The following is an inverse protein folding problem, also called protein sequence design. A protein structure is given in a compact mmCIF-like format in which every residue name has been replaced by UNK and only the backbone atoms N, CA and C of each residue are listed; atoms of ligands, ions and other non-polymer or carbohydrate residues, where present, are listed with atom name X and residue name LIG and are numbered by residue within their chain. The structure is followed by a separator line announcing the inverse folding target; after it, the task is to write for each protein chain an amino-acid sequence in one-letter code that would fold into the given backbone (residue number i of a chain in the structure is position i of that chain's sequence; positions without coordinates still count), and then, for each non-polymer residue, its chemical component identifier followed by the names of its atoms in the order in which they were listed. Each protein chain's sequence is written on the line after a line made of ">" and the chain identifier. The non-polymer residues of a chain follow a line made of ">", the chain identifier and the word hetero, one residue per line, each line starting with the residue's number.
data_IF_463329633310
#
_entry.id   IF_463329633310
#
_cell.length_a   1.000
_cell.length_b   1.000
_cell.length_c   1.000
_cell.angle_alpha   90.00
_cell.angle_beta   90.00
_cell.angle_gamma   90.00
#
_symmetry.space_group_name_H-M   'P 1'
#
loop_
_entity.id
_entity.type
_entity.pdbx_description
1 polymer ?
#
# COMPACT_ATOMS: atom_id res chain seq x y z
N UNK A 1 -4.34 -0.82 27.99
CA UNK A 1 -3.04 -0.42 27.38
C UNK A 1 -3.21 -0.09 25.79
N UNK A 2 -3.36 1.40 25.50
CA UNK A 2 -4.08 1.91 24.25
C UNK A 2 -2.58 1.74 23.35
N UNK A 3 -2.08 1.24 22.59
CA UNK A 3 -1.62 1.74 21.55
C UNK A 3 -2.17 2.81 20.93
N UNK A 4 -1.39 3.62 20.73
CA UNK A 4 -1.23 5.15 19.89
C UNK A 4 -2.22 4.09 18.46
N UNK A 5 -3.61 4.33 17.90
CA UNK A 5 -3.97 3.98 16.70
C UNK A 5 -2.69 4.48 15.75
N UNK A 6 -2.22 3.57 14.92
CA UNK A 6 -1.09 4.12 13.49
C UNK A 6 -2.90 4.94 13.08
N UNK A 7 -2.74 6.02 12.73
CA UNK A 7 -3.21 7.14 12.09
C UNK A 7 -2.99 7.12 10.70
N UNK A 8 -1.65 7.12 10.40
CA UNK A 8 -0.53 7.13 9.15
C UNK A 8 -0.55 5.73 8.33
N UNK A 9 -0.57 6.37 6.92
CA UNK A 9 -0.25 6.06 5.83
C UNK A 9 1.36 5.13 6.27
N UNK A 10 1.45 3.99 5.72
CA UNK A 10 2.62 3.06 5.78
C UNK A 10 3.19 3.69 4.39
N UNK A 11 4.56 3.82 4.86
CA UNK A 11 5.66 4.52 3.12
C UNK A 11 6.71 2.73 3.28
N UNK A 12 6.83 2.61 2.22
CA UNK A 12 8.23 1.34 1.83
C UNK A 12 8.82 2.25 0.55
N UNK A 13 9.95 2.56 1.15
CA UNK A 13 10.85 2.64 -0.04
C UNK A 13 12.05 1.28 0.14
N UNK A 14 12.35 1.58 -1.38
CA UNK A 14 12.92 0.15 -1.95
C UNK A 14 14.30 0.20 -3.08
N UNK A 15 15.20 -0.22 -2.39
CA UNK A 15 16.59 -0.12 -3.51
C UNK A 15 16.91 -0.90 -4.56
N UNK A 16 16.55 -2.17 -4.73
CA UNK A 16 16.16 -3.14 -5.49
C UNK A 16 14.81 -3.72 -5.76
N UNK A 17 14.89 -4.54 -6.88
CA UNK A 17 13.54 -5.33 -7.29
C UNK A 17 12.79 -4.42 -7.73
N UNK A 18 11.30 -4.91 -8.60
CA UNK A 18 10.68 -4.62 -9.40
C UNK A 18 10.45 -3.27 -9.04
N UNK A 19 10.29 -3.05 -7.51
CA UNK A 19 9.31 -1.63 -7.25
C UNK A 19 10.43 -0.66 -6.64
N UNK A 20 11.60 -1.02 -6.97
CA UNK A 20 13.06 0.27 -6.35
C UNK A 20 12.74 1.38 -7.24
N UNK A 21 12.75 2.51 -6.13
CA UNK A 21 12.41 3.81 -6.44
C UNK A 21 11.29 4.22 -6.61
N UNK A 22 10.52 3.48 -5.90
CA UNK A 22 9.10 3.38 -5.82
C UNK A 22 8.46 3.64 -4.05
N UNK A 23 7.56 4.46 -4.05
CA UNK A 23 6.43 4.82 -2.64
C UNK A 23 5.52 4.28 -2.82
N UNK A 24 5.15 3.02 -1.68
CA UNK A 24 3.87 2.61 -1.82
C UNK A 24 2.99 2.98 -0.39
N UNK A 25 2.08 3.30 -0.34
CA UNK A 25 1.62 4.20 0.12
C UNK A 25 -0.36 3.55 0.21
N UNK A 26 -0.17 2.66 1.47
CA UNK A 26 -1.61 2.84 2.15
C UNK A 26 -2.69 3.42 2.79
N UNK A 27 -3.89 3.60 2.12
CA UNK A 27 -4.54 4.30 2.87
C UNK A 27 -5.73 4.01 3.01
N UNK A 28 -6.29 4.15 4.18
CA UNK A 28 -7.12 4.27 5.14
C UNK A 28 -8.75 4.53 5.11
N UNK A 29 -8.37 6.17 4.54
CA UNK A 29 -9.87 7.27 4.33
C UNK A 29 -9.76 7.16 3.02
N UNK A 30 -8.81 6.87 2.14
CA UNK A 30 -8.61 7.14 1.01
C UNK A 30 -9.26 5.89 0.00
N UNK A 31 -9.59 4.67 0.94
CA UNK A 31 -9.73 3.88 -0.09
C UNK A 31 -9.19 3.31 -1.10
N UNK A 32 -7.48 3.42 -1.20
CA UNK A 32 -6.89 2.96 -2.29
C UNK A 32 -5.23 2.81 -1.67
N UNK A 33 -4.32 2.27 -2.76
CA UNK A 33 -3.15 2.34 -2.26
C UNK A 33 -2.42 3.33 -3.11
N UNK A 34 -0.99 4.49 -2.75
CA UNK A 34 -0.48 5.30 -3.81
C UNK A 34 0.58 4.32 -4.10
N UNK A 35 0.89 4.74 -5.39
CA UNK A 35 2.28 4.27 -5.76
C UNK A 35 2.90 5.57 -6.44
N UNK A 36 4.10 6.03 -5.83
CA UNK A 36 4.53 7.40 -6.07
C UNK A 36 6.38 6.81 -6.52
N UNK A 37 6.54 7.16 -7.99
CA UNK A 37 7.65 7.22 -8.37
C UNK A 37 8.44 7.96 -7.70
N UNK A 38 9.85 7.74 -7.79
CA UNK A 38 10.65 9.24 -7.05
C UNK A 38 11.78 9.17 -7.90
N UNK A 39 12.63 10.12 -8.27
CA UNK A 39 13.49 10.76 -9.31
C UNK A 39 14.76 9.79 -8.83
N UNK A 40 15.44 8.76 -9.61
CA UNK A 40 16.49 8.13 -8.60
C UNK A 40 18.18 9.04 -8.64
N UNK A 41 18.18 9.94 -9.78
CA UNK A 41 19.02 10.51 -9.36
C UNK A 41 18.88 12.03 -8.28
N UNK A 42 17.37 12.38 -8.12
CA UNK A 42 17.21 13.11 -7.20
C UNK A 42 15.90 12.94 -6.14
N UNK A 43 16.38 12.03 -5.13
CA UNK A 43 15.32 11.14 -4.76
C UNK A 43 14.21 11.71 -3.62
N UNK A 44 14.15 13.10 -3.33
CA UNK A 44 13.24 14.45 -2.95
C UNK A 44 12.32 14.97 -4.19
N UNK A 45 12.48 14.13 -5.49
CA UNK A 45 11.61 14.57 -6.83
C UNK A 45 11.00 13.67 -7.29
N UNK A 46 9.47 13.97 -6.93
CA UNK A 46 8.28 12.99 -7.55
C UNK A 46 8.27 12.90 -9.51
N UNK A 47 8.49 12.00 -9.74
CA UNK A 47 8.69 11.80 -11.38
C UNK A 47 6.63 11.38 -11.36
N UNK A 48 6.26 10.41 -10.57
CA UNK A 48 4.84 10.50 -10.99
C UNK A 48 4.00 9.94 -9.65
N UNK A 49 3.15 9.96 -9.79
CA UNK A 49 1.53 9.41 -8.49
C UNK A 49 1.02 9.03 -9.23
N UNK A 50 0.41 7.37 -8.91
CA UNK A 50 -0.36 7.03 -9.34
C UNK A 50 -1.43 6.18 -8.60
N UNK A 51 -2.64 6.01 -8.50
CA UNK A 51 -3.50 5.23 -7.46
C UNK A 51 -3.71 3.87 -8.05
N UNK A 52 -3.64 2.94 -7.11
CA UNK A 52 -3.77 1.23 -7.48
C UNK A 52 -5.25 1.02 -6.50
N UNK A 53 -6.35 0.01 -7.08
CA UNK A 53 -7.43 -0.28 -6.34
C UNK A 53 -8.05 0.73 -5.45
N UNK A 54 -8.41 1.73 -6.40
CA UNK A 54 -9.35 2.79 -5.51
C UNK A 54 -10.46 2.12 -5.62
N UNK A 55 -11.21 2.46 -4.25
CA UNK A 55 -12.43 1.74 -3.81
C UNK A 55 -12.67 -0.31 -3.51
N UNK A 56 -11.42 -0.80 -4.07
CA UNK A 56 -11.51 -1.98 -5.08
C UNK A 56 -11.51 -2.87 -3.42
N UNK A 57 -10.45 -2.71 -2.94
CA UNK A 57 -10.82 -3.50 -1.35
C UNK A 57 -11.23 -2.39 -0.09
N UNK A 58 -11.36 -1.22 -0.18
CA UNK A 58 -11.35 -0.17 0.57
C UNK A 58 -10.35 -0.02 1.20
N UNK A 59 -10.59 0.45 2.29
CA UNK A 59 -9.49 0.43 3.82
C UNK A 59 -8.22 -0.31 3.89
N UNK A 60 -6.84 0.15 3.21
CA UNK A 60 -5.71 -0.41 3.13
C UNK A 60 -4.93 -0.10 4.58
N UNK A 61 -4.51 -0.77 5.51
CA UNK A 61 -4.04 -0.80 6.48
C UNK A 61 -2.09 -0.40 6.39
N UNK A 62 -1.37 -1.53 5.81
CA UNK A 62 -0.68 -1.78 5.73
C UNK A 62 -0.34 -2.50 4.31
N UNK A 63 1.41 -2.23 3.86
CA UNK A 63 1.29 -2.81 2.74
C UNK A 63 3.34 -3.24 2.94
N UNK A 64 4.08 -4.36 2.62
CA UNK A 64 4.93 -5.34 2.28
C UNK A 64 5.57 -5.96 1.12
N UNK A 65 7.07 -5.31 0.72
CA UNK A 65 6.93 -6.46 -0.16
C UNK A 65 7.87 -7.12 0.52
N UNK A 66 7.47 -9.08 -0.26
CA UNK A 66 8.05 -10.43 0.26
C UNK A 66 9.74 -9.67 -0.42
N UNK A 67 10.62 -10.62 -0.14
CA UNK A 67 11.62 -10.99 -1.05
C UNK A 67 11.81 -11.97 -1.96
N UNK A 68 10.54 -12.15 -2.63
CA UNK A 68 10.25 -12.65 -4.06
C UNK A 68 9.33 -11.70 -4.88
N UNK A 69 9.61 -10.31 -4.23
CA UNK A 69 8.92 -9.56 -5.39
C UNK A 69 7.62 -8.88 -5.12
N UNK A 70 6.53 -10.14 -4.37
CA UNK A 70 5.42 -9.92 -4.72
C UNK A 70 5.34 -8.66 -3.37
N UNK A 71 3.70 -8.38 -3.61
CA UNK A 71 3.54 -7.32 -2.58
C UNK A 71 2.25 -8.08 -1.90
N UNK A 72 2.24 -7.83 -0.47
CA UNK A 72 1.40 -8.31 0.55
C UNK A 72 0.73 -6.84 0.92
N UNK A 73 -0.64 -6.93 1.34
CA UNK A 73 -1.26 -5.81 1.49
C UNK A 73 -2.20 -6.22 2.76
N UNK A 74 -3.02 -5.34 3.67
CA UNK A 74 -4.10 -5.81 4.53
C UNK A 74 -5.22 -4.73 4.45
N UNK A 75 -6.08 -5.22 4.53
CA UNK A 75 -7.86 -4.24 4.20
C UNK A 75 -8.04 -4.31 6.24
N UNK A 76 -8.74 -2.93 6.40
CA UNK A 76 -9.45 -2.60 7.64
C UNK A 76 -10.66 -2.01 7.66
N UNK A 77 -11.47 -2.58 7.25
CA UNK A 77 -13.09 -2.51 6.16
C UNK A 77 -13.77 -2.47 7.98
N UNK A 78 -13.57 -3.96 9.01
CA UNK A 78 -13.87 -3.79 10.72
C UNK A 78 -13.90 -2.83 11.24
N UNK A 79 -12.84 -1.98 11.05
CA UNK A 79 -12.44 -0.97 12.31
C UNK A 79 -13.36 0.02 12.77
N UNK A 80 -14.31 -0.17 12.22
CA UNK A 80 -15.63 0.73 12.89
C UNK A 80 -15.53 2.13 11.95
N UNK A 81 -14.83 2.03 10.96
CA UNK A 81 -14.50 3.26 10.09
C UNK A 81 -15.11 2.90 8.68
N UNK A 82 -14.90 1.86 8.05
CA UNK A 82 -15.16 0.57 6.95
C UNK A 82 -16.42 0.75 6.48
N UNK A 83 -16.62 -0.04 5.43
CA UNK A 83 -18.15 -0.47 5.12
C UNK A 83 -17.74 -1.79 4.75
N UNK A 84 -17.48 -3.18 5.62
CA UNK A 84 -17.12 -3.91 5.68
C UNK A 84 -18.00 -5.30 5.18
N UNK A 85 -17.37 -6.05 3.91
CA UNK A 85 -17.83 -6.92 3.29
C UNK A 85 -17.86 -8.39 3.70
N UNK A 86 -18.63 -8.90 3.34
CA UNK A 86 -18.54 -10.22 4.53
C UNK A 86 -17.45 -11.23 4.28
N UNK A 87 -16.32 -11.33 3.43
CA UNK A 87 -14.86 -11.64 3.26
C UNK A 87 -13.69 -10.68 4.19
N UNK A 88 -14.18 -9.38 4.45
CA UNK A 88 -13.10 -8.63 5.34
C UNK A 88 -13.21 -9.46 6.39
N UNK A 89 -12.08 -9.05 7.03
CA UNK A 89 -10.55 -8.40 6.50
C UNK A 89 -9.99 -9.33 5.38
N UNK A 90 -8.85 -9.40 4.69
CA UNK A 90 -8.07 -9.70 3.85
C UNK A 90 -6.39 -9.54 4.03
N UNK A 91 -5.91 -10.32 4.02
CA UNK A 91 -4.25 -10.33 3.26
C UNK A 91 -4.39 -10.69 2.04
N UNK A 92 -3.64 -9.63 1.21
CA UNK A 92 -4.01 -10.14 -0.19
C UNK A 92 -2.40 -9.77 -0.55
N UNK A 93 -1.95 -11.29 -1.18
CA UNK A 93 -0.30 -11.19 -1.88
C UNK A 93 -1.09 -10.71 -3.48
N UNK A 94 -0.49 -9.69 -4.48
CA UNK A 94 0.14 -9.59 -5.48
C UNK A 94 1.43 -9.94 -5.97
N UNK A 95 1.24 -10.94 -6.86
CA UNK A 95 2.36 -10.89 -7.73
C UNK A 95 2.53 -10.89 -8.89
N UNK A 96 3.89 -9.58 -9.04
CA UNK A 96 3.86 -9.16 -10.31
C UNK A 96 4.36 -10.46 -11.63
N UNK A 97 3.89 -9.43 -12.54
CA UNK A 97 4.34 -10.48 -13.76
C UNK A 97 4.44 -9.21 -14.56
N UNK A 98 5.94 -8.69 -14.47
CA UNK A 98 6.63 -8.58 -15.54
C UNK A 98 6.90 -9.26 -16.89
N UNK A 99 5.76 -8.93 -17.81
CA UNK A 99 6.47 -9.49 -19.37
C UNK A 99 7.58 -8.86 -20.00
#
# INVERSE_FOLDING_TARGET
>A
MSWPVKRGVLVRYKQQGPWAGQLLIANLRGDQMLRIQLDPQQPDRVLQTSTLFHEEYGRIRDVLEAEDGSIYFMTNNRDGRGRPRASDDQIIRLIPRFL
#
